data_IF_028655788385
#
_entry.id   IF_028655788385
#
_cell.length_a   1.000
_cell.length_b   1.000
_cell.length_c   1.000
_cell.angle_alpha   90.00
_cell.angle_beta   90.00
_cell.angle_gamma   90.00
#
_symmetry.space_group_name_H-M   'P 1'
#
loop_
_entity.id
_entity.type
_entity.pdbx_description
1 polymer ?
#
# COMPACT_ATOMS: atom_id res chain seq x y z
N UNK A 1 0.28 -4.84 -17.43
CA UNK A 1 -0.24 -4.03 -16.57
C UNK A 1 0.08 -4.61 -15.33
N UNK A 2 0.26 -3.90 -14.64
CA UNK A 2 0.52 -4.04 -13.24
C UNK A 2 -0.23 -3.23 -12.20
N UNK A 3 -0.78 -3.77 -11.25
CA UNK A 3 -1.67 -2.90 -9.94
C UNK A 3 -0.20 -2.49 -9.03
N UNK A 4 -0.17 -1.20 -8.52
CA UNK A 4 0.52 -1.21 -7.47
C UNK A 4 -0.23 -0.37 -6.14
N UNK A 5 0.08 -0.49 -4.61
CA UNK A 5 -0.61 -0.42 -3.79
C UNK A 5 0.31 0.45 -2.77
N UNK A 6 0.02 1.40 -2.56
CA UNK A 6 0.81 2.06 -1.42
C UNK A 6 -0.26 2.17 0.62
N UNK A 7 0.30 1.62 1.14
CA UNK A 7 0.22 1.77 2.08
C UNK A 7 0.39 3.24 3.27
N UNK A 8 -0.47 3.95 3.27
CA UNK A 8 0.28 5.33 3.82
C UNK A 8 0.51 5.64 5.62
N UNK A 9 2.00 5.69 5.25
CA UNK A 9 2.37 5.46 7.00
C UNK A 9 3.13 7.41 7.31
N UNK A 10 2.85 7.83 8.17
CA UNK A 10 3.49 9.21 8.46
C UNK A 10 4.81 9.36 8.14
N UNK A 11 5.80 8.20 8.44
CA UNK A 11 7.19 8.33 8.23
C UNK A 11 7.49 7.92 7.13
N UNK A 12 6.55 6.40 6.68
CA UNK A 12 7.74 5.96 5.64
C UNK A 12 6.16 5.18 4.88
N UNK A 13 5.97 5.13 3.45
CA UNK A 13 5.19 4.66 2.52
C UNK A 13 5.35 3.14 2.47
N UNK A 14 4.66 2.15 2.45
CA UNK A 14 4.81 0.42 2.22
C UNK A 14 4.51 0.77 0.34
N UNK A 15 5.17 0.14 -0.52
CA UNK A 15 4.88 -0.02 -1.59
C UNK A 15 4.64 -1.22 -2.38
N UNK A 16 3.87 -2.18 -2.82
CA UNK A 16 3.69 -3.24 -3.15
C UNK A 16 3.35 -3.78 -4.65
N UNK A 17 3.32 -4.28 -5.57
CA UNK A 17 3.40 -4.52 -6.80
C UNK A 17 2.39 -5.56 -6.96
N UNK A 18 1.33 -6.08 -7.86
CA UNK A 18 1.23 -7.26 -8.53
C UNK A 18 2.29 -7.84 -9.46
N UNK A 19 2.12 -9.28 -9.85
CA UNK A 19 1.99 -9.60 -11.37
C UNK A 19 1.38 -9.02 -12.46
N UNK A 20 1.82 -9.32 -13.40
CA UNK A 20 1.24 -8.99 -14.86
C UNK A 20 -0.15 -9.40 -15.35
N UNK A 21 -0.45 -10.73 -14.33
CA UNK A 21 -1.66 -11.81 -14.62
C UNK A 21 -2.56 -11.27 -13.63
N UNK A 22 -2.16 -10.25 -12.61
CA UNK A 22 -2.76 -9.57 -11.37
C UNK A 22 -3.53 -10.91 -10.31
N UNK A 23 -2.56 -11.50 -9.83
CA UNK A 23 -2.83 -12.72 -9.67
C UNK A 23 -2.14 -12.30 -7.93
N UNK A 24 -1.19 -12.20 -7.83
CA UNK A 24 -0.06 -12.20 -6.86
C UNK A 24 0.62 -10.82 -6.50
N UNK A 25 0.16 -10.47 -5.31
CA UNK A 25 0.66 -9.22 -4.74
C UNK A 25 2.61 -9.57 -4.43
N UNK A 26 3.08 -8.35 -4.64
CA UNK A 26 4.91 -8.67 -4.01
C UNK A 26 4.84 -7.57 -3.16
N UNK A 27 5.64 -7.11 -1.79
CA UNK A 27 6.09 -5.98 -0.94
C UNK A 27 7.33 -5.83 -2.24
N UNK A 28 7.51 -4.56 -2.44
CA UNK A 28 8.25 -3.90 -3.74
C UNK A 28 9.37 -3.31 -2.32
N UNK A 29 9.24 -2.01 -1.80
CA UNK A 29 10.13 -1.16 -1.12
C UNK A 29 9.07 -0.36 -0.26
N UNK A 30 10.12 0.38 0.60
CA UNK A 30 9.59 1.81 1.26
C UNK A 30 10.09 2.44 0.37
N UNK A 31 9.49 3.59 0.62
CA UNK A 31 9.72 4.91 0.26
C UNK A 31 9.42 5.92 1.27
N UNK A 32 10.82 7.14 1.76
CA UNK A 32 10.26 7.78 3.10
C UNK A 32 9.10 8.79 2.39
N UNK A 33 8.07 9.01 3.59
CA UNK A 33 7.13 9.82 3.28
C UNK A 33 7.65 11.40 3.28
N UNK A 34 8.50 11.94 3.58
CA UNK A 34 8.60 13.30 4.24
C UNK A 34 10.53 13.18 3.42
N UNK A 35 10.95 14.05 2.61
CA UNK A 35 10.30 14.81 1.68
C UNK A 35 9.32 14.83 1.06
N UNK A 36 7.94 15.20 0.59
CA UNK A 36 7.14 14.34 -0.43
C UNK A 36 7.98 14.29 -2.07
N UNK A 37 8.46 15.47 -2.08
CA UNK A 37 9.24 15.44 -3.40
C UNK A 37 9.66 13.97 -3.83
N UNK A 38 10.59 13.72 -2.95
CA UNK A 38 11.72 12.50 -2.96
C UNK A 38 11.03 10.98 -3.04
N UNK A 39 9.43 11.03 -2.43
CA UNK A 39 8.33 9.71 -2.27
C UNK A 39 8.01 10.20 -3.60
N UNK A 40 7.45 11.40 -4.40
CA UNK A 40 6.63 11.36 -5.32
C UNK A 40 7.93 10.85 -6.59
N UNK A 41 9.05 11.26 -6.61
CA UNK A 41 10.10 11.35 -7.96
C UNK A 41 10.06 10.20 -7.97
N UNK A 42 10.62 9.30 -6.94
CA UNK A 42 10.76 7.39 -6.31
C UNK A 42 9.67 7.28 -7.20
N UNK A 43 8.09 7.61 -6.84
CA UNK A 43 7.38 6.81 -6.92
C UNK A 43 6.67 6.75 -8.20
N UNK A 44 7.06 7.79 -9.13
CA UNK A 44 7.06 7.97 -10.56
C UNK A 44 7.74 7.21 -11.80
N UNK A 45 8.94 6.78 -10.73
CA UNK A 45 9.89 6.29 -11.71
C UNK A 45 9.42 4.57 -11.09
N UNK A 46 8.68 3.93 -10.30
CA UNK A 46 8.32 3.02 -10.36
C UNK A 46 7.33 2.58 -11.13
N UNK A 47 6.28 3.79 -11.13
CA UNK A 47 4.93 3.29 -12.34
C UNK A 47 5.29 3.63 -13.64
N UNK A 48 6.84 3.85 -14.29
CA UNK A 48 7.20 3.80 -15.17
C UNK A 48 7.90 2.53 -16.07
N UNK A 49 8.45 1.94 -14.81
CA UNK A 49 9.41 1.04 -14.51
C UNK A 49 8.89 -0.21 -14.91
N UNK A 50 7.59 -0.39 -14.27
CA UNK A 50 6.70 -1.84 -13.99
C UNK A 50 5.94 -1.34 -14.80
N UNK A 51 5.28 -0.61 -15.16
CA UNK A 51 4.07 -0.20 -16.38
C UNK A 51 3.05 -0.67 -15.57
N UNK A 52 2.55 0.21 -14.46
CA UNK A 52 1.93 0.16 -13.71
C UNK A 52 0.34 1.05 -14.50
N UNK A 53 -0.82 0.36 -14.75
CA UNK A 53 -1.91 0.83 -15.07
C UNK A 53 -3.09 1.41 -13.83
N UNK A 54 -2.83 1.22 -12.66
CA UNK A 54 -3.40 1.41 -11.29
C UNK A 54 -2.73 1.58 -10.39
N UNK A 55 -3.16 2.36 -9.18
CA UNK A 55 -2.63 3.15 -8.26
C UNK A 55 -3.77 2.53 -6.92
N UNK A 56 -3.57 1.62 -5.84
CA UNK A 56 -4.12 1.33 -4.82
C UNK A 56 -3.90 1.86 -3.66
N UNK A 57 -4.96 2.59 -2.82
CA UNK A 57 -4.33 2.97 -1.99
C UNK A 57 -5.05 3.00 -0.28
N UNK A 58 -4.46 2.29 0.11
CA UNK A 58 -5.18 2.20 1.62
C UNK A 58 -6.35 3.01 2.15
N UNK A 59 -7.02 2.23 1.95
CA UNK A 59 -8.04 3.35 3.29
C UNK A 59 -8.60 2.86 4.61
N UNK A 60 -7.91 3.43 6.02
CA UNK A 60 -8.04 3.17 6.81
C UNK A 60 -9.84 3.67 7.24
N UNK A 61 -10.40 2.00 8.13
CA UNK A 61 -11.56 2.56 8.60
C UNK A 61 -11.64 2.02 9.70
N UNK A 62 -12.38 2.82 10.79
CA UNK A 62 -12.67 2.30 12.26
C UNK A 62 -13.40 0.96 12.16
N UNK A 63 -13.33 -0.04 13.62
CA UNK A 63 -14.07 -1.22 13.21
C UNK A 63 -15.44 -1.11 13.13
N UNK A 64 -15.81 0.21 13.67
CA UNK A 64 -17.72 0.40 13.44
C UNK A 64 -18.04 0.99 11.71
N UNK A 65 -16.83 0.96 11.02
CA UNK A 65 -17.20 1.30 9.52
C UNK A 65 -16.89 2.70 9.57
N UNK A 66 -16.97 4.24 10.43
CA UNK A 66 -16.67 5.25 10.80
C UNK A 66 -14.99 5.26 10.01
N UNK A 67 -15.05 6.74 9.61
CA UNK A 67 -14.25 7.20 9.22
C UNK A 67 -13.39 8.39 10.13
N UNK A 68 -11.97 7.93 10.08
CA UNK A 68 -11.43 8.79 11.62
C UNK A 68 -10.60 9.51 11.14
N UNK A 69 -9.68 10.52 11.54
CA UNK A 69 -8.46 11.01 11.16
C UNK A 69 -7.55 10.78 10.77
N UNK A 70 -6.84 9.16 10.36
CA UNK A 70 -6.58 8.47 9.53
C UNK A 70 -6.76 8.29 8.10
N UNK A 71 -8.07 8.56 8.29
CA UNK A 71 -8.61 8.54 6.73
C UNK A 71 -8.73 9.66 5.76
N UNK A 72 -8.65 10.79 6.58
CA UNK A 72 -8.28 12.48 6.64
C UNK A 72 -7.34 12.71 5.92
N UNK A 73 -6.43 11.95 6.29
CA UNK A 73 -4.44 12.22 6.19
C UNK A 73 -4.75 11.39 4.51
N UNK A 74 -5.40 10.18 4.41
CA UNK A 74 -5.16 9.30 3.12
C UNK A 74 -6.13 10.06 1.88
N UNK A 75 -6.82 10.89 2.22
CA UNK A 75 -8.17 11.79 1.49
C UNK A 75 -6.86 12.44 0.85
N UNK A 76 -6.27 13.48 1.59
CA UNK A 76 -5.44 14.55 1.15
C UNK A 76 -4.18 14.47 0.59
N UNK A 77 -3.85 13.06 0.79
CA UNK A 77 -2.55 12.22 0.30
C UNK A 77 -3.49 12.20 -1.38
N UNK A 78 -4.34 11.61 -1.07
CA UNK A 78 -4.90 10.94 -2.81
C UNK A 78 -5.14 12.15 -3.72
N UNK A 79 -5.80 13.55 -2.67
CA UNK A 79 -6.13 15.05 -3.49
C UNK A 79 -5.01 14.82 -4.26
N UNK A 80 -3.30 15.23 -3.64
CA UNK A 80 -2.11 15.71 -3.72
C UNK A 80 -1.56 15.09 -4.95
N UNK A 81 -1.86 13.47 -4.53
CA UNK A 81 -1.21 12.39 -5.62
C UNK A 81 -1.62 12.63 -7.06
N UNK A 82 -3.09 12.35 -6.71
CA UNK A 82 -3.95 12.76 -8.10
C UNK A 82 -3.68 13.91 -9.24
N UNK A 83 -2.86 15.17 -8.65
CA UNK A 83 -2.77 16.58 -9.04
C UNK A 83 -1.18 15.92 -9.67
N UNK A 84 -0.92 15.22 -9.07
CA UNK A 84 1.13 14.82 -9.43
C UNK A 84 1.01 13.17 -10.55
N UNK A 85 0.08 12.89 -10.80
CA UNK A 85 0.53 12.01 -11.90
C UNK A 85 -0.94 11.52 -12.57
N UNK A 86 -1.08 10.85 -13.57
CA UNK A 86 -1.88 10.25 -14.70
C UNK A 86 -2.22 9.22 -14.51
N UNK A 87 -1.96 8.39 -14.02
CA UNK A 87 -2.39 6.97 -13.85
C UNK A 87 -3.86 7.25 -12.68
N UNK A 88 -5.06 6.57 -12.63
CA UNK A 88 -5.66 5.97 -12.39
C UNK A 88 -5.74 5.36 -10.39
N UNK A 89 -6.48 6.09 -10.01
CA UNK A 89 -5.92 5.95 -8.19
C UNK A 89 -7.79 5.39 -8.14
N UNK A 90 -7.71 4.42 -7.10
CA UNK A 90 -8.11 3.78 -6.41
C UNK A 90 -8.08 3.97 -4.77
N UNK A 91 -9.36 3.93 -4.08
CA UNK A 91 -9.03 3.64 -2.90
C UNK A 91 -9.70 2.43 -2.35
N UNK A 92 -9.22 1.60 -1.12
CA UNK A 92 -9.69 -0.01 -0.96
C UNK A 92 -9.77 0.07 0.64
N UNK A 93 -10.61 -0.54 0.87
CA UNK A 93 -10.94 -0.55 2.34
C UNK A 93 -10.18 -1.56 3.50
N UNK A 94 -9.25 -0.91 4.40
CA UNK A 94 -8.21 -1.85 4.73
C UNK A 94 -8.63 -2.54 6.43
N UNK A 95 -10.05 -2.88 6.45
CA UNK A 95 -10.36 -3.22 7.85
C UNK A 95 -10.01 -4.81 8.34
N UNK A 96 -9.30 -5.47 7.45
CA UNK A 96 -8.96 -6.79 7.64
C UNK A 96 -7.18 -6.76 7.69
N UNK A 97 -6.81 -6.09 7.29
CA UNK A 97 -5.38 -6.19 6.97
C UNK A 97 -4.42 -5.98 8.35
N UNK A 98 -4.89 -4.77 8.93
CA UNK A 98 -3.73 -5.27 10.36
C UNK A 98 -3.85 -6.62 11.59
N UNK A 99 -4.94 -7.40 11.39
CA UNK A 99 -5.09 -8.30 11.83
C UNK A 99 -4.52 -9.62 11.13
N UNK A 100 -5.06 -9.51 10.01
CA UNK A 100 -4.93 -10.92 9.17
C UNK A 100 -2.79 -10.58 8.76
N UNK A 101 -2.43 -9.55 8.61
CA UNK A 101 -1.35 -9.32 8.66
C UNK A 101 -0.47 -9.71 9.79
N UNK A 102 -0.43 -9.52 11.02
CA UNK A 102 -0.21 -9.92 11.96
C UNK A 102 -0.26 -11.19 12.36
N UNK A 103 -1.79 -12.00 12.10
CA UNK A 103 -1.97 -13.60 12.11
C UNK A 103 -0.92 -13.98 11.39
N UNK A 104 -0.68 -13.76 9.89
CA UNK A 104 0.29 -14.57 8.77
C UNK A 104 1.80 -13.94 9.31
N UNK A 105 2.25 -13.02 10.23
CA UNK A 105 3.37 -13.14 10.49
C UNK A 105 3.41 -13.92 11.80
N UNK A 106 2.84 -14.23 12.44
CA UNK A 106 3.07 -14.98 13.81
C UNK A 106 3.07 -16.68 14.05
N UNK A 107 2.80 -17.22 12.65
CA UNK A 107 3.19 -18.38 12.44
C UNK A 107 4.39 -18.97 11.87
N UNK A 108 5.28 -17.65 11.34
CA UNK A 108 6.51 -17.69 10.76
C UNK A 108 7.56 -17.37 11.92
N UNK A 109 8.58 -18.55 12.73
CA UNK A 109 9.76 -18.69 13.27
C UNK A 109 10.64 -17.90 13.25
N UNK A 110 10.44 -16.61 12.71
CA UNK A 110 11.74 -15.44 12.91
C UNK A 110 11.67 -14.65 13.74
N UNK A 111 12.87 -14.06 13.94
CA UNK A 111 13.42 -13.53 15.35
C UNK A 111 12.74 -12.04 15.14
N UNK A 112 12.32 -11.51 16.57
CA UNK A 112 11.67 -10.26 16.77
C UNK A 112 12.20 -8.55 16.27
N UNK A 113 13.46 -8.83 15.84
CA UNK A 113 14.24 -7.58 15.25
C UNK A 113 13.76 -7.77 13.47
N UNK A 114 14.06 -8.63 12.88
CA UNK A 114 13.90 -8.69 11.60
C UNK A 114 12.52 -8.89 11.34
N UNK A 115 11.80 -8.68 12.42
CA UNK A 115 10.12 -8.79 12.10
C UNK A 115 9.58 -7.33 11.53
N UNK A 116 10.19 -6.30 12.32
CA UNK A 116 9.92 -5.08 12.19
C UNK A 116 10.25 -4.18 11.03
N UNK A 117 11.46 -4.82 10.40
CA UNK A 117 11.66 -3.92 8.81
C UNK A 117 10.50 -4.89 8.33
N UNK A 118 10.36 -6.10 8.02
CA UNK A 118 9.92 -6.52 6.85
C UNK A 118 7.77 -6.72 6.81
N UNK A 119 7.67 -6.68 8.17
CA UNK A 119 6.38 -6.64 8.43
C UNK A 119 5.53 -5.25 8.14
N UNK A 120 6.34 -3.89 7.46
CA UNK A 120 5.36 -3.29 7.55
C UNK A 120 5.39 -2.95 5.26
N UNK A 121 6.15 -3.55 4.81
CA UNK A 121 6.12 -4.04 3.66
C UNK A 121 4.73 -4.67 3.22
N UNK A 122 4.49 -6.06 4.22
CA UNK A 122 3.74 -6.88 3.65
C UNK A 122 2.23 -6.41 3.93
N UNK A 123 2.00 -5.00 4.76
CA UNK A 123 0.68 -4.39 4.87
C UNK A 123 0.16 -4.25 3.66
N UNK A 124 1.47 -3.21 2.57
CA UNK A 124 0.92 -2.97 1.07
C UNK A 124 0.97 -3.89 0.22
N UNK A 125 1.51 -5.26 0.43
CA UNK A 125 1.07 -6.46 -0.56
C UNK A 125 -0.01 -6.96 0.41
N UNK A 126 -0.56 -7.12 1.43
CA UNK A 126 -1.55 -7.97 2.08
C UNK A 126 -2.53 -6.98 1.78
N UNK A 127 -2.49 -5.44 1.54
CA UNK A 127 -3.64 -4.82 0.99
C UNK A 127 -3.82 -5.31 -0.75
N UNK A 128 -2.88 -5.13 -1.39
CA UNK A 128 -2.97 -5.42 -2.93
C UNK A 128 -3.79 -7.06 -3.03
N UNK A 129 -3.36 -7.85 -2.38
CA UNK A 129 -3.88 -9.27 -2.58
C UNK A 129 -4.91 -9.27 -2.02
N UNK A 130 -5.25 -8.57 -1.09
CA UNK A 130 -6.88 -8.35 -0.71
C UNK A 130 -7.79 -7.79 -1.59
N UNK A 131 -7.22 -6.75 -2.38
CA UNK A 131 -7.83 -6.47 -3.45
C UNK A 131 -7.92 -7.16 -4.91
N UNK A 132 -7.05 -7.90 -5.34
CA UNK A 132 -6.78 -8.84 -6.54
C UNK A 132 -7.68 -9.82 -6.28
N UNK A 133 -7.57 -10.33 -5.15
CA UNK A 133 -9.14 -11.54 -4.58
C UNK A 133 -10.20 -11.18 -4.92
N UNK A 134 -10.25 -9.68 -4.47
CA UNK A 134 -11.91 -9.58 -4.48
C UNK A 134 -12.36 -9.15 -6.21
N UNK A 135 -11.28 -9.29 -7.11
CA UNK A 135 -11.65 -8.94 -8.48
C UNK A 135 -12.16 -10.29 -9.21
N UNK A 136 -11.13 -12.07 -8.61
CA UNK A 136 -11.47 -13.05 -8.89
C UNK A 136 -12.95 -13.47 -8.11
#
# INVERSE_FOLDING_TARGET
MRVIAIDHGTVRMGIAISDELKMIAQPLEFIPAVPFSDFLNRFKALLQEYEVDLVLLGMPRNMDGSYGEASIKVREFEAVLKNSITIPIKTFDERLTSVQANRALTQGKVKKKKKRQNVDAMAAAILLQSYLDSLA
#
